data_IF_175540571963
#
_entry.id   IF_175540571963
#
_cell.length_a   1.000
_cell.length_b   1.000
_cell.length_c   1.000
_cell.angle_alpha   90.00
_cell.angle_beta   90.00
_cell.angle_gamma   90.00
#
_symmetry.space_group_name_H-M   'P 1'
#
loop_
_entity.id
_entity.type
_entity.pdbx_description
1 polymer ?
#
# COMPACT_ATOMS: atom_id res chain seq x y z
N UNK A 1 10.38 -4.04 -2.32
CA UNK A 1 10.24 -1.99 -2.69
C UNK A 1 11.84 -2.35 -3.10
N UNK A 2 12.11 -0.69 -3.81
CA UNK A 2 13.31 -0.70 -4.66
C UNK A 2 13.64 0.79 -4.42
N UNK A 3 15.19 0.19 -3.68
CA UNK A 3 16.08 2.01 -3.72
C UNK A 3 16.35 2.18 -5.26
N UNK A 4 16.48 3.69 -5.93
CA UNK A 4 16.56 3.76 -7.16
C UNK A 4 17.76 4.39 -6.89
N UNK A 5 18.25 5.47 -5.99
CA UNK A 5 18.94 6.27 -5.77
C UNK A 5 19.59 6.82 -4.39
N UNK A 6 20.88 6.94 -3.77
CA UNK A 6 20.84 7.47 -2.45
C UNK A 6 22.46 8.59 -2.73
N UNK A 7 21.81 9.58 -2.16
CA UNK A 7 22.48 10.71 -2.04
C UNK A 7 22.58 11.29 -0.57
N UNK A 8 23.78 12.49 -0.75
CA UNK A 8 23.77 13.01 0.97
C UNK A 8 24.10 12.08 1.57
N UNK A 9 25.41 11.54 1.02
CA UNK A 9 26.28 10.35 2.23
C UNK A 9 25.00 9.13 2.89
N UNK A 10 24.25 9.13 1.89
CA UNK A 10 22.95 8.18 2.13
C UNK A 10 21.85 8.25 3.14
N UNK A 11 21.85 10.08 3.52
CA UNK A 11 20.80 10.49 4.09
C UNK A 11 19.38 10.62 3.37
N UNK A 12 19.69 11.29 1.96
CA UNK A 12 18.77 11.01 1.41
C UNK A 12 18.49 9.45 0.09
N UNK A 13 17.43 9.13 0.47
CA UNK A 13 16.92 7.99 -0.45
C UNK A 13 15.91 8.04 -1.49
N UNK A 14 16.24 7.55 -2.60
CA UNK A 14 14.75 7.32 -3.43
C UNK A 14 14.11 5.98 -3.60
N UNK A 15 13.36 5.91 -3.11
CA UNK A 15 12.49 5.02 -3.18
C UNK A 15 10.90 4.71 -3.76
N UNK A 16 11.24 3.55 -4.78
CA UNK A 16 9.86 2.98 -5.41
C UNK A 16 9.12 2.04 -4.74
N UNK A 17 7.85 2.38 -4.59
CA UNK A 17 6.70 1.60 -3.71
C UNK A 17 6.70 0.61 -4.77
N UNK A 18 6.54 -0.77 -4.97
CA UNK A 18 6.66 -2.10 -5.86
C UNK A 18 5.23 -2.59 -5.19
N UNK A 19 5.01 -2.87 -3.93
CA UNK A 19 3.78 -3.50 -3.65
C UNK A 19 3.07 -2.81 -2.61
N UNK A 20 2.18 -3.36 -1.82
CA UNK A 20 1.66 -2.89 -0.50
C UNK A 20 2.07 -2.70 0.64
N UNK A 21 2.96 -3.95 1.11
CA UNK A 21 3.70 -3.92 2.45
C UNK A 21 4.60 -3.25 2.28
N UNK A 22 5.21 -3.13 1.43
CA UNK A 22 5.86 -1.14 0.62
C UNK A 22 5.83 -0.06 1.71
N UNK A 23 4.40 -0.34 1.59
CA UNK A 23 3.91 0.99 2.39
C UNK A 23 3.26 0.24 4.06
N UNK A 24 3.58 -0.34 4.46
CA UNK A 24 3.34 -0.51 5.72
C UNK A 24 4.66 -0.51 6.25
N UNK A 25 6.60 -0.79 5.54
CA UNK A 25 7.14 -0.46 6.04
C UNK A 25 8.00 0.75 5.61
N UNK A 26 7.16 1.58 5.07
CA UNK A 26 7.34 3.23 4.92
C UNK A 26 6.80 4.24 6.16
N UNK A 27 5.65 2.99 6.67
CA UNK A 27 5.07 3.45 7.42
C UNK A 27 6.35 3.44 8.82
N UNK A 28 6.94 2.27 9.24
CA UNK A 28 7.62 2.16 9.89
C UNK A 28 8.86 3.04 9.80
N UNK A 29 9.02 3.49 9.00
CA UNK A 29 10.43 4.18 8.39
C UNK A 29 10.07 5.63 9.15
N UNK A 30 9.19 6.30 8.56
CA UNK A 30 8.97 7.56 8.98
C UNK A 30 8.41 7.95 10.05
N UNK A 31 9.36 9.26 10.32
CA UNK A 31 9.27 9.72 11.69
C UNK A 31 8.83 11.16 11.42
N UNK A 32 7.75 12.08 12.73
CA UNK A 32 7.70 13.39 12.60
C UNK A 32 9.15 14.11 12.31
N UNK A 33 9.20 15.42 11.72
CA UNK A 33 10.48 16.38 11.36
C UNK A 33 11.16 15.64 9.69
N UNK A 34 11.10 14.45 9.87
CA UNK A 34 11.41 13.90 8.06
C UNK A 34 11.13 14.53 6.96
N UNK A 35 11.72 14.70 5.91
CA UNK A 35 11.32 15.55 4.65
C UNK A 35 10.87 14.38 3.65
N UNK A 36 9.80 14.34 3.04
CA UNK A 36 9.33 13.50 2.18
C UNK A 36 9.19 14.55 0.90
N UNK A 37 9.85 14.01 0.02
CA UNK A 37 9.66 14.54 -1.68
C UNK A 37 8.97 13.72 -2.31
N UNK A 38 8.16 14.43 -3.32
CA UNK A 38 7.28 13.68 -4.37
C UNK A 38 6.43 14.09 -5.35
N UNK A 39 6.45 13.74 -6.38
CA UNK A 39 5.59 14.50 -7.32
C UNK A 39 3.89 14.46 -7.15
N UNK A 40 3.42 15.55 -7.22
CA UNK A 40 2.19 15.20 -6.73
C UNK A 40 0.77 16.30 -7.93
N UNK A 41 -0.05 16.13 -7.59
CA UNK A 41 -0.70 16.62 -8.77
C UNK A 41 -1.65 17.98 -8.07
N UNK A 42 -1.74 19.05 -8.18
CA UNK A 42 -2.00 20.09 -7.47
C UNK A 42 -3.01 20.86 -8.48
N UNK A 43 -4.45 21.23 -8.44
CA UNK A 43 -5.67 22.12 -8.87
C UNK A 43 -4.95 23.58 -8.55
N UNK A 44 -4.58 24.55 -9.60
CA UNK A 44 -4.59 26.05 -9.68
C UNK A 44 -5.49 26.77 -8.92
N UNK A 45 -5.30 27.76 -7.83
CA UNK A 45 -6.87 28.74 -7.94
C UNK A 45 -6.50 29.47 -8.55
N UNK A 46 -6.70 29.85 -10.35
CA UNK A 46 -6.35 30.98 -10.63
C UNK A 46 -7.70 32.43 -9.98
N UNK A 47 -7.65 33.40 -9.23
CA UNK A 47 -8.54 34.48 -8.88
C UNK A 47 -9.23 34.86 -9.65
N UNK A 48 -10.32 34.02 -11.03
CA UNK A 48 -10.75 34.61 -12.11
C UNK A 48 -12.22 35.17 -11.80
N UNK A 49 -12.73 36.17 -11.24
CA UNK A 49 -14.28 36.71 -11.74
C UNK A 49 -14.59 36.57 -12.86
N UNK A 50 -14.95 34.96 -12.82
CA UNK A 50 -15.65 34.38 -13.99
C UNK A 50 -16.83 33.93 -13.52
N UNK A 51 -17.99 33.59 -13.85
CA UNK A 51 -18.78 33.22 -13.55
C UNK A 51 -19.60 31.71 -14.10
N UNK A 52 -18.28 31.09 -14.86
CA UNK A 52 -18.60 29.92 -15.96
C UNK A 52 -17.37 29.18 -14.94
N UNK A 53 -17.90 27.57 -14.41
CA UNK A 53 -16.86 26.62 -13.72
C UNK A 53 -16.10 25.92 -15.43
N UNK A 54 -14.94 26.13 -15.52
CA UNK A 54 -14.26 25.36 -16.58
C UNK A 54 -13.64 24.54 -15.78
N UNK A 55 -13.23 23.09 -16.37
CA UNK A 55 -12.90 22.01 -16.20
C UNK A 55 -11.37 22.26 -16.07
N UNK A 56 -10.76 22.52 -13.88
CA UNK A 56 -10.13 22.89 -13.85
C UNK A 56 -8.74 21.90 -13.88
N UNK A 57 -7.51 22.17 -14.94
CA UNK A 57 -6.68 21.16 -15.32
C UNK A 57 -6.18 20.99 -13.79
N UNK A 58 -5.36 19.70 -13.78
CA UNK A 58 -4.28 19.16 -12.34
C UNK A 58 -2.92 19.60 -13.17
N UNK A 59 -2.38 20.07 -12.47
CA UNK A 59 -0.51 20.40 -12.79
C UNK A 59 0.11 19.70 -11.90
N UNK A 60 0.93 18.46 -12.45
CA UNK A 60 1.91 18.00 -11.50
C UNK A 60 3.02 18.80 -10.70
N UNK A 61 3.20 18.79 -9.80
CA UNK A 61 4.06 19.60 -8.84
C UNK A 61 5.17 18.68 -8.09
N UNK A 62 5.97 19.21 -8.15
CA UNK A 62 7.14 18.49 -7.15
C UNK A 62 6.98 19.26 -5.87
N UNK A 63 6.98 18.48 -4.79
CA UNK A 63 6.97 19.08 -3.60
C UNK A 63 7.84 18.14 -2.43
N UNK A 64 8.46 18.89 -1.46
CA UNK A 64 8.94 19.12 0.16
C UNK A 64 8.48 18.81 0.67
N UNK A 65 7.78 18.21 1.56
CA UNK A 65 7.20 18.19 3.06
C UNK A 65 7.81 18.16 4.18
N UNK A 66 7.98 18.95 4.85
CA UNK A 66 8.27 18.41 6.48
C UNK A 66 6.99 17.61 7.21
N UNK A 67 7.17 16.33 7.66
CA UNK A 67 6.25 15.23 8.57
C UNK A 67 6.12 15.75 9.15
N UNK A 68 4.62 15.84 9.65
CA UNK A 68 3.84 16.30 10.92
C UNK A 68 2.99 15.20 11.48
N UNK A 69 2.76 14.45 10.67
CA UNK A 69 1.72 12.74 10.92
C UNK A 69 1.54 12.34 9.59
N UNK A 70 1.51 10.29 9.56
CA UNK A 70 1.30 9.88 8.81
C UNK A 70 0.69 9.06 9.03
N UNK A 71 -0.35 8.09 8.15
CA UNK A 71 -1.14 7.00 8.46
C UNK A 71 -1.43 6.05 6.89
N UNK A 72 -1.42 4.82 7.32
CA UNK A 72 -2.09 4.16 6.60
C UNK A 72 -3.48 4.43 6.36
N UNK A 73 -4.39 4.46 5.06
CA UNK A 73 -5.33 4.17 5.01
C UNK A 73 -6.55 2.98 4.50
N UNK A 74 -7.08 2.52 5.69
CA UNK A 74 -7.47 1.04 5.62
C UNK A 74 -7.98 0.75 4.65
N UNK A 75 -9.18 1.44 3.85
CA UNK A 75 -9.39 1.09 2.97
C UNK A 75 -9.24 1.43 1.43
N UNK A 76 -7.75 2.43 1.06
CA UNK A 76 -7.54 3.35 -0.04
C UNK A 76 -5.85 2.78 -0.53
N UNK A 77 -5.57 1.64 0.13
CA UNK A 77 -4.12 1.31 -0.24
C UNK A 77 -2.71 2.12 -0.44
N UNK A 78 -3.30 3.11 0.67
CA UNK A 78 -1.68 4.62 0.74
C UNK A 78 -1.94 4.85 2.06
N UNK A 79 -0.56 5.05 2.06
CA UNK A 79 -0.06 6.10 2.63
C UNK A 79 -0.18 7.63 2.64
N UNK A 80 -1.11 8.24 3.65
CA UNK A 80 -0.83 9.68 4.07
C UNK A 80 -0.18 10.22 4.85
N UNK A 81 0.59 11.07 4.30
CA UNK A 81 1.96 11.54 4.38
C UNK A 81 1.20 13.15 4.80
N UNK A 82 0.59 13.69 5.93
CA UNK A 82 0.67 15.08 6.49
C UNK A 82 2.11 15.88 6.39
N UNK A 83 2.08 17.24 6.48
CA UNK A 83 2.92 18.08 6.53
C UNK A 83 3.27 19.39 6.29
N UNK A 84 4.20 20.01 6.29
CA UNK A 84 4.30 21.72 5.61
C UNK A 84 5.26 21.76 4.67
N UNK A 85 4.82 22.01 3.46
CA UNK A 85 5.67 22.29 2.17
C UNK A 85 6.60 22.74 2.84
N UNK A 86 8.22 22.64 2.57
CA UNK A 86 9.71 23.32 2.49
C UNK A 86 9.93 23.57 1.08
N UNK A 87 9.79 22.82 0.26
CA UNK A 87 9.77 23.20 -1.30
C UNK A 87 8.85 22.82 -2.37
N UNK A 88 8.61 23.72 -3.00
CA UNK A 88 7.60 23.82 -4.10
C UNK A 88 6.93 25.51 -3.78
N UNK A 89 5.81 25.18 -4.79
CA UNK A 89 4.67 25.86 -4.54
C UNK A 89 3.90 26.20 -3.11
N UNK A 90 3.81 27.38 -2.58
CA UNK A 90 3.03 27.84 -1.51
C UNK A 90 3.88 26.74 -0.25
N UNK A 91 4.97 27.71 -0.16
CA UNK A 91 5.84 27.14 1.22
C UNK A 91 5.28 28.05 2.12
N UNK A 92 5.00 27.10 3.59
CA UNK A 92 4.72 26.91 4.63
C UNK A 92 3.01 26.80 4.74
N UNK A 93 2.27 26.27 3.82
CA UNK A 93 1.05 25.66 3.95
C UNK A 93 1.64 24.31 4.08
N UNK A 94 -0.07 23.44 4.71
CA UNK A 94 -0.17 22.03 5.47
C UNK A 94 -0.39 21.71 3.51
N UNK A 95 0.16 20.25 3.65
CA UNK A 95 0.24 19.65 2.38
C UNK A 95 -0.17 18.13 3.21
N UNK A 96 -0.99 17.07 2.34
CA UNK A 96 -0.97 15.76 2.04
C UNK A 96 -0.60 15.08 1.37
N UNK A 97 0.77 14.39 0.74
CA UNK A 97 1.55 13.39 0.11
C UNK A 97 0.30 12.12 0.02
N UNK A 98 0.20 11.62 -1.30
CA UNK A 98 -0.78 10.61 -1.11
C UNK A 98 0.08 9.47 -1.66
N UNK A 99 0.49 8.50 -0.66
CA UNK A 99 1.76 7.73 -1.43
C UNK A 99 1.34 6.02 -1.58
N UNK A 100 1.23 5.43 -2.94
CA UNK A 100 0.27 4.46 -3.21
C UNK A 100 1.68 3.56 -4.16
N UNK A 101 0.82 2.10 -4.13
CA UNK A 101 1.93 1.40 -4.93
C UNK A 101 2.03 2.28 -6.79
N UNK A 102 3.50 2.20 -7.30
CA UNK A 102 4.07 2.96 -8.15
C UNK A 102 4.50 4.87 -7.88
N UNK A 103 4.20 4.33 -6.64
CA UNK A 103 5.11 6.01 -6.06
C UNK A 103 6.48 5.81 -6.11
N UNK A 104 6.62 7.25 -6.92
CA UNK A 104 8.17 7.20 -6.12
C UNK A 104 8.54 8.68 -5.68
N UNK A 105 9.12 8.21 -4.25
CA UNK A 105 9.41 8.92 -3.45
C UNK A 105 10.68 8.89 -2.60
N UNK A 106 11.24 10.69 -2.71
CA UNK A 106 12.62 10.52 -1.56
C UNK A 106 12.79 10.79 -0.55
N UNK A 107 13.06 10.00 0.34
CA UNK A 107 12.81 10.47 1.77
C UNK A 107 14.47 10.79 2.32
N UNK A 108 14.34 11.80 2.84
CA UNK A 108 15.23 12.64 3.87
C UNK A 108 15.74 12.59 5.08
N UNK A 109 16.78 12.03 5.70
CA UNK A 109 16.55 12.25 7.17
C UNK A 109 17.63 13.07 7.39
N UNK A 110 17.79 13.24 9.11
CA UNK A 110 18.99 13.93 9.50
C UNK A 110 20.39 13.09 9.90
N UNK A 111 19.69 11.56 10.13
CA UNK A 111 20.56 10.43 10.46
C UNK A 111 19.35 9.35 10.23
N UNK A 112 20.02 8.21 10.17
CA UNK A 112 19.22 6.87 9.63
C UNK A 112 19.53 6.20 11.17
N UNK A 113 19.02 5.30 11.88
CA UNK A 113 18.85 4.58 12.78
C UNK A 113 19.43 3.32 12.00
N UNK A 114 19.85 2.34 12.54
CA UNK A 114 20.41 0.62 12.30
C UNK A 114 18.66 0.23 12.12
N UNK A 115 17.88 0.78 13.11
CA UNK A 115 16.77 -0.17 12.88
C UNK A 115 15.84 0.31 11.55
N UNK A 116 16.04 1.64 11.33
CA UNK A 116 15.22 1.83 9.72
C UNK A 116 16.11 1.42 8.67
N UNK A 117 17.09 1.07 8.65
CA UNK A 117 17.87 0.39 7.46
C UNK A 117 17.40 -0.97 8.04
N UNK A 118 17.58 -1.31 8.91
CA UNK A 118 16.96 -2.83 9.22
C UNK A 118 15.44 -2.94 8.11
N UNK A 119 14.53 -2.27 8.23
CA UNK A 119 13.85 -2.29 7.98
C UNK A 119 13.49 -2.07 6.18
N UNK A 120 14.43 -1.12 6.16
CA UNK A 120 14.80 -0.82 4.78
C UNK A 120 14.97 -1.93 4.01
N UNK A 121 16.28 -2.77 4.61
CA UNK A 121 16.28 -4.17 4.04
C UNK A 121 15.43 -5.41 3.97
N UNK A 122 14.56 -5.20 5.23
CA UNK A 122 13.56 -6.52 5.22
C UNK A 122 12.48 -6.22 4.22
N UNK A 123 12.75 -4.62 3.89
CA UNK A 123 11.35 -4.33 3.33
C UNK A 123 11.55 -4.56 1.63
N UNK A 124 13.13 -4.87 1.26
CA UNK A 124 13.77 -4.77 -0.56
C UNK A 124 13.84 -6.51 -0.04
N UNK A 125 14.04 -7.36 0.82
CA UNK A 125 14.14 -8.72 0.91
C UNK A 125 12.63 -9.16 0.95
N UNK A 126 11.46 -8.38 0.99
CA UNK A 126 10.14 -9.30 1.27
C UNK A 126 9.58 -9.34 0.06
N UNK A 127 9.86 -8.27 -0.82
CA UNK A 127 9.57 -8.02 -2.48
C UNK A 127 9.95 -9.20 -3.16
N UNK A 128 11.22 -10.11 -2.66
CA UNK A 128 11.57 -10.96 -3.53
C UNK A 128 11.08 -12.35 -3.04
N UNK A 129 10.57 -12.40 -1.83
CA UNK A 129 9.98 -13.72 -1.35
C UNK A 129 8.69 -14.42 -2.12
N UNK A 130 8.67 -15.41 -1.84
CA UNK A 130 7.26 -15.99 -2.11
C UNK A 130 6.23 -16.00 -1.31
N UNK A 131 5.06 -15.47 -2.46
CA UNK A 131 3.92 -15.65 -1.70
C UNK A 131 3.11 -16.36 -1.46
N UNK A 132 2.67 -16.63 0.27
CA UNK A 132 2.32 -18.13 1.10
C UNK A 132 0.52 -17.80 0.65
N UNK A 133 -0.21 -18.74 0.33
CA UNK A 133 -1.14 -19.46 -0.09
C UNK A 133 -1.57 -20.10 0.96
N UNK A 134 -2.75 -19.83 2.08
CA UNK A 134 -3.20 -20.59 2.71
C UNK A 134 -4.79 -21.16 2.65
N UNK A 135 -4.74 -22.17 2.77
CA UNK A 135 -6.61 -22.80 2.03
C UNK A 135 -6.68 -23.64 3.74
N UNK A 136 -7.47 -23.21 4.76
CA UNK A 136 -8.22 -24.11 5.61
C UNK A 136 -9.52 -24.21 5.14
N UNK A 137 -9.70 -25.82 5.52
CA UNK A 137 -11.18 -26.38 4.66
C UNK A 137 -11.70 -27.28 5.70
N UNK A 138 -12.95 -27.91 6.03
CA UNK A 138 -13.58 -28.29 6.17
C UNK A 138 -14.59 -28.80 5.71
N UNK A 139 -15.79 -29.36 6.84
CA UNK A 139 -17.59 -29.91 5.75
C UNK A 139 -18.02 -28.56 5.58
N UNK A 140 -17.93 -27.50 6.34
CA UNK A 140 -18.81 -25.99 6.51
C UNK A 140 -18.08 -25.55 5.39
N UNK A 141 -16.97 -25.14 4.88
CA UNK A 141 -16.35 -24.64 4.29
C UNK A 141 -14.87 -24.41 3.78
N UNK A 142 -14.43 -23.59 2.97
CA UNK A 142 -13.16 -22.97 2.91
C UNK A 142 -12.74 -21.78 2.69
N UNK A 143 -11.97 -21.34 3.73
CA UNK A 143 -11.32 -20.30 3.84
C UNK A 143 -10.00 -20.18 2.65
N UNK A 144 -9.76 -18.96 2.02
CA UNK A 144 -8.53 -18.82 1.30
C UNK A 144 -7.90 -17.59 2.01
N UNK A 145 -6.82 -17.61 1.92
CA UNK A 145 -6.17 -16.49 2.50
C UNK A 145 -4.62 -16.22 2.20
N UNK A 146 -4.13 -15.22 2.31
CA UNK A 146 -3.09 -15.35 1.83
C UNK A 146 -2.09 -14.59 3.06
N UNK A 147 -0.92 -15.11 2.92
CA UNK A 147 0.32 -14.34 4.33
C UNK A 147 0.94 -13.86 3.53
N UNK A 148 1.08 -12.49 4.15
CA UNK A 148 2.04 -11.47 3.67
C UNK A 148 3.04 -10.90 5.21
N UNK A 149 3.81 -10.18 5.10
CA UNK A 149 4.55 -9.52 6.16
C UNK A 149 3.67 -8.97 7.13
N UNK A 150 2.72 -8.07 6.53
CA UNK A 150 1.65 -7.22 7.73
C UNK A 150 0.84 -8.53 8.13
N UNK A 151 0.64 -9.50 7.77
CA UNK A 151 -0.01 -10.58 8.56
C UNK A 151 -0.90 -11.25 7.24
N UNK A 152 -2.25 -11.71 8.21
CA UNK A 152 -3.12 -12.56 7.12
C UNK A 152 -4.11 -11.52 6.73
N UNK A 153 -4.71 -11.95 4.85
CA UNK A 153 -5.32 -11.07 4.17
C UNK A 153 -6.31 -12.52 4.27
N UNK A 154 -7.40 -12.21 4.09
CA UNK A 154 -8.75 -13.30 4.05
C UNK A 154 -9.10 -12.84 3.17
N UNK A 155 -8.85 -13.91 2.11
CA UNK A 155 -9.71 -13.48 0.14
C UNK A 155 -10.80 -13.54 0.15
N UNK A 156 -11.05 -14.94 0.35
CA UNK A 156 -12.56 -15.45 0.37
C UNK A 156 -12.27 -16.46 1.29
N UNK A 157 -14.24 -16.53 1.54
CA UNK A 157 -14.58 -17.76 1.83
C UNK A 157 -15.67 -18.36 0.88
N UNK A 158 -15.77 -19.52 1.02
CA UNK A 158 -16.62 -20.37 0.08
C UNK A 158 -16.96 -21.62 1.04
N UNK A 159 -18.55 -21.31 0.81
CA UNK A 159 -19.34 -22.05 1.38
C UNK A 159 -19.36 -23.58 1.00
N UNK A 160 -19.34 -24.75 1.35
CA UNK A 160 -19.45 -26.06 1.34
C UNK A 160 -20.74 -26.36 0.47
N UNK A 161 -21.92 -25.61 0.96
CA UNK A 161 -23.51 -26.56 0.64
C UNK A 161 -23.28 -27.60 0.26
N UNK A 162 -22.21 -28.71 1.17
CA UNK A 162 -22.44 -29.85 1.35
C UNK A 162 -24.15 -29.88 2.24
N UNK A 163 -24.68 -30.67 1.57
CA UNK A 163 -26.00 -31.41 2.48
C UNK A 163 -25.33 -32.50 3.52
N UNK A 164 -26.18 -32.35 4.57
CA UNK A 164 -26.07 -32.94 5.81
C UNK A 164 -26.22 -35.11 5.38
N UNK A 165 -25.60 -35.85 6.50
CA UNK A 165 -25.21 -36.76 6.21
C UNK A 165 -26.23 -38.23 5.67
N UNK A 166 -27.52 -37.37 5.72
CA UNK A 166 -28.53 -38.23 5.54
C UNK A 166 -28.94 -38.63 3.92
N UNK A 167 -28.25 -37.76 3.11
CA UNK A 167 -28.41 -37.60 1.59
C UNK A 167 -27.33 -38.00 0.78
N UNK A 168 -27.33 -39.35 0.99
CA UNK A 168 -25.40 -39.74 0.47
C UNK A 168 -25.46 -39.74 -0.65
N UNK A 169 -26.61 -39.87 -1.96
CA UNK A 169 -26.30 -39.66 -3.17
C UNK A 169 -25.78 -38.41 -3.23
N UNK A 170 -25.92 -37.60 -3.09
CA UNK A 170 -26.07 -35.97 -3.77
C UNK A 170 -24.79 -35.54 -3.06
N UNK A 171 -23.92 -36.07 -2.07
CA UNK A 171 -23.03 -35.66 -1.08
C UNK A 171 -21.69 -35.83 -2.10
N UNK A 172 -21.30 -36.37 -2.99
CA UNK A 172 -20.52 -36.77 -3.97
C UNK A 172 -20.39 -35.46 -4.69
N UNK A 173 -21.14 -35.67 -5.40
CA UNK A 173 -21.59 -34.51 -6.60
C UNK A 173 -21.62 -33.26 -5.80
N UNK A 174 -21.76 -32.67 -4.67
CA UNK A 174 -21.91 -31.89 -4.16
C UNK A 174 -20.54 -31.55 -3.59
N UNK A 175 -19.75 -32.35 -3.04
CA UNK A 175 -17.80 -32.33 -2.65
C UNK A 175 -17.17 -31.79 -3.91
N UNK A 176 -17.61 -32.37 -5.03
CA UNK A 176 -16.77 -32.29 -6.17
C UNK A 176 -17.11 -30.87 -6.83
N UNK A 177 -17.96 -30.33 -6.73
CA UNK A 177 -18.23 -28.92 -7.29
C UNK A 177 -17.26 -28.33 -5.85
N UNK A 178 -17.87 -28.33 -4.67
CA UNK A 178 -17.45 -27.35 -3.54
C UNK A 178 -15.09 -27.02 -4.13
N UNK A 179 -14.55 -28.30 -4.41
CA UNK A 179 -13.49 -28.62 -4.15
C UNK A 179 -13.19 -28.23 -5.90
N UNK A 180 -13.58 -28.23 -6.75
CA UNK A 180 -13.98 -27.47 -7.98
C UNK A 180 -13.71 -25.84 -7.98
N UNK A 181 -14.69 -25.12 -7.12
CA UNK A 181 -15.19 -24.10 -6.43
C UNK A 181 -13.84 -23.65 -6.21
N UNK A 182 -13.11 -23.90 -5.00
CA UNK A 182 -12.04 -23.74 -4.19
C UNK A 182 -10.64 -23.83 -5.04
N UNK A 183 -10.63 -24.75 -6.25
CA UNK A 183 -9.18 -25.21 -6.89
C UNK A 183 -9.33 -23.90 -8.19
N UNK A 184 -10.22 -23.70 -8.74
CA UNK A 184 -10.56 -22.05 -9.50
C UNK A 184 -10.23 -20.74 -9.12
N UNK A 185 -10.62 -20.41 -7.50
CA UNK A 185 -10.16 -19.28 -6.72
C UNK A 185 -9.10 -19.52 -6.59
N UNK A 186 -8.01 -20.64 -6.50
CA UNK A 186 -6.83 -20.31 -6.38
C UNK A 186 -5.82 -20.32 -7.11
N UNK A 187 -6.13 -20.67 -8.20
CA UNK A 187 -5.70 -20.43 -9.47
C UNK A 187 -6.06 -19.02 -10.61
N UNK A 188 -7.37 -18.37 -10.24
CA UNK A 188 -7.48 -16.92 -10.28
C UNK A 188 -6.34 -15.68 -9.60
#
# INVERSE_FOLDING_TARGET
>A
MKILEEENRGRRKKIRVENLDDLWFLEKILRPGDVVYAMTYRREEKRNDSIRPEKRERVPVFLGIRVKDFKIHEYSDRLRILGIIELGPALGEHHTLNVGVGSVITLEKEEWSDEELEFLREAIESSEKVKVLIVAMDEEGAQISLLRERGIDHIAWIDSGISGKMFHDRRDEEKIRFFQEVAKKIES
#
